data_IF_840105556501
#
_entry.id   IF_840105556501
#
_cell.length_a   1.000
_cell.length_b   1.000
_cell.length_c   1.000
_cell.angle_alpha   90.00
_cell.angle_beta   90.00
_cell.angle_gamma   90.00
#
_symmetry.space_group_name_H-M   'P 1'
#
loop_
_entity.id
_entity.type
_entity.pdbx_description
1 polymer ?
#
# COMPACT_ATOMS: atom_id res chain seq x y z
N UNK A 1 15.26 -32.39 -0.15
CA UNK A 1 14.11 -32.21 -0.16
C UNK A 1 14.20 -30.47 0.71
N UNK A 2 13.62 -29.46 -0.89
CA UNK A 2 13.97 -28.32 -0.80
C UNK A 2 12.81 -27.13 0.16
N UNK A 3 13.08 -26.86 1.25
CA UNK A 3 12.03 -26.37 1.78
C UNK A 3 12.00 -24.91 1.03
N UNK A 4 11.13 -24.26 1.14
CA UNK A 4 9.76 -23.10 0.56
C UNK A 4 10.14 -22.56 1.65
N UNK A 5 10.78 -21.76 2.80
CA UNK A 5 10.17 -20.57 3.71
C UNK A 5 9.16 -20.15 3.73
N UNK A 6 8.00 -21.18 5.24
CA UNK A 6 7.12 -20.69 5.32
C UNK A 6 7.36 -19.22 5.34
N UNK A 7 7.54 -18.12 4.90
CA UNK A 7 7.14 -16.84 5.41
C UNK A 7 5.59 -16.85 5.93
N UNK A 8 5.89 -16.71 7.55
CA UNK A 8 4.59 -17.02 7.99
C UNK A 8 3.75 -15.46 8.03
N UNK A 9 3.11 -14.89 6.42
CA UNK A 9 2.21 -13.69 6.09
C UNK A 9 1.16 -13.82 7.20
N UNK A 10 0.77 -13.04 7.80
CA UNK A 10 -0.80 -12.49 8.59
C UNK A 10 -1.37 -12.46 7.44
N UNK A 11 -1.04 -11.49 6.68
CA UNK A 11 -1.72 -10.62 5.35
C UNK A 11 -1.28 -11.28 4.34
N UNK A 12 -2.22 -11.46 2.89
CA UNK A 12 -2.11 -12.06 2.06
C UNK A 12 -2.60 -10.34 1.13
N UNK A 13 -1.44 -10.09 0.47
CA UNK A 13 -1.62 -9.47 -1.05
C UNK A 13 -2.10 -9.76 -2.19
N UNK A 14 -3.34 -9.45 -2.51
CA UNK A 14 -3.64 -9.90 -3.77
C UNK A 14 -3.35 -8.38 -5.08
N UNK A 15 -2.81 -9.10 -5.87
CA UNK A 15 -2.04 -7.76 -6.97
C UNK A 15 -3.11 -8.24 -7.87
N UNK A 16 -4.23 -7.30 -8.04
CA UNK A 16 -5.31 -7.64 -9.44
C UNK A 16 -4.27 -6.70 -10.74
N UNK A 17 -3.57 -5.82 -10.17
CA UNK A 17 -2.64 -4.81 -11.46
C UNK A 17 -2.07 -5.71 -12.40
N UNK A 18 -1.69 -6.56 -12.65
CA UNK A 18 -1.07 -8.02 -13.93
C UNK A 18 -2.17 -8.21 -14.48
N UNK A 19 -3.35 -8.27 -14.25
CA UNK A 19 -4.46 -9.00 -14.19
C UNK A 19 -5.64 -8.01 -15.45
N UNK A 20 -5.65 -7.32 -14.78
CA UNK A 20 -5.74 -5.75 -15.45
C UNK A 20 -4.83 -5.41 -16.39
N UNK A 21 -3.74 -5.10 -16.01
CA UNK A 21 -2.47 -4.39 -16.89
C UNK A 21 -2.97 -5.68 -18.42
N UNK A 22 -2.87 -7.00 -18.38
CA UNK A 22 -3.28 -8.14 -19.36
C UNK A 22 -4.18 -7.54 -20.38
N UNK A 23 -5.51 -6.96 -19.61
CA UNK A 23 -6.98 -7.09 -20.45
C UNK A 23 -6.96 -5.54 -20.82
N UNK A 24 -5.87 -4.49 -20.39
CA UNK A 24 -5.69 -3.12 -20.95
C UNK A 24 -4.86 -3.62 -22.17
N UNK A 25 -3.93 -4.52 -22.09
CA UNK A 25 -3.09 -4.81 -23.23
C UNK A 25 -3.95 -5.64 -24.39
N UNK A 26 -4.70 -6.19 -24.17
CA UNK A 26 -5.82 -7.07 -25.46
C UNK A 26 -6.83 -5.90 -25.77
N UNK A 27 -7.02 -4.83 -25.20
CA UNK A 27 -8.25 -4.13 -25.15
C UNK A 27 -7.42 -2.53 -26.54
N UNK A 28 -5.97 -2.50 -26.23
CA UNK A 28 -5.38 -2.07 -27.06
C UNK A 28 -4.85 -2.25 -28.25
N UNK A 29 -4.83 -3.69 -28.26
CA UNK A 29 -4.29 -4.18 -29.85
C UNK A 29 -5.58 -4.38 -30.58
N UNK A 30 -6.86 -4.07 -30.73
CA UNK A 30 -8.03 -3.79 -31.07
C UNK A 30 -8.85 -2.28 -31.06
N UNK A 31 -8.26 -1.51 -30.18
CA UNK A 31 -8.83 -0.21 -29.79
C UNK A 31 -8.77 0.58 -31.06
N UNK A 32 -9.49 1.32 -31.17
CA UNK A 32 -9.95 2.78 -32.30
C UNK A 32 -8.93 3.84 -31.43
N UNK A 33 -8.76 4.92 -32.68
CA UNK A 33 -7.57 5.40 -32.57
C UNK A 33 -8.63 6.68 -31.49
N UNK A 34 -9.20 7.00 -31.64
CA UNK A 34 -10.29 7.94 -30.31
C UNK A 34 -9.62 7.23 -28.74
N UNK A 35 -10.05 5.49 -28.44
CA UNK A 35 -9.87 5.66 -27.24
C UNK A 35 -8.65 5.23 -26.91
N UNK A 36 -7.51 4.86 -27.96
CA UNK A 36 -6.07 4.67 -27.71
C UNK A 36 -5.37 5.71 -26.45
N UNK A 37 -5.25 6.84 -26.26
CA UNK A 37 -5.00 7.66 -25.05
C UNK A 37 -5.35 7.48 -23.99
N UNK A 38 -6.60 7.38 -23.96
CA UNK A 38 -7.56 7.05 -22.52
C UNK A 38 -6.72 5.36 -22.16
N UNK A 39 -6.78 4.10 -22.86
CA UNK A 39 -6.26 2.91 -22.41
C UNK A 39 -4.85 2.97 -22.30
N UNK A 40 -4.01 3.60 -23.13
CA UNK A 40 -2.71 4.17 -22.81
C UNK A 40 -2.58 5.20 -21.21
N UNK A 41 -3.23 5.84 -20.99
CA UNK A 41 -2.98 6.38 -19.66
C UNK A 41 -3.55 5.12 -18.75
N UNK A 42 -5.01 4.73 -18.65
CA UNK A 42 -5.21 3.36 -17.44
C UNK A 42 -3.99 2.29 -17.43
N UNK A 43 -3.33 2.11 -18.33
CA UNK A 43 -2.63 1.26 -18.55
C UNK A 43 -1.18 1.86 -17.67
N UNK A 44 -1.34 3.10 -17.71
CA UNK A 44 0.19 4.39 -16.69
C UNK A 44 -0.17 3.91 -15.28
N UNK A 45 -1.27 4.17 -15.02
CA UNK A 45 -2.27 3.94 -13.52
C UNK A 45 -2.30 2.71 -13.13
N UNK A 46 -2.38 1.74 -13.94
CA UNK A 46 -2.55 0.68 -13.45
C UNK A 46 -1.37 0.21 -12.77
N UNK A 47 0.11 0.67 -14.18
CA UNK A 47 1.62 0.27 -13.47
C UNK A 47 1.77 0.40 -12.14
N UNK A 48 0.92 2.39 -11.82
CA UNK A 48 1.64 2.86 -11.18
C UNK A 48 1.15 2.19 -9.38
N UNK A 49 -0.31 1.87 -9.74
CA UNK A 49 -0.84 1.12 -8.45
C UNK A 49 -0.39 -0.08 -8.20
N UNK A 50 0.58 -1.11 -9.17
CA UNK A 50 0.87 -1.80 -9.09
C UNK A 50 2.55 -1.89 -8.39
N UNK A 51 2.86 -0.72 -8.36
CA UNK A 51 4.36 -0.30 -8.31
C UNK A 51 4.37 -0.17 -6.52
N UNK A 52 3.29 -0.39 -5.78
CA UNK A 52 3.34 -0.02 -5.13
C UNK A 52 3.59 -1.46 -3.98
N UNK A 53 4.38 -0.78 -3.19
CA UNK A 53 5.29 -2.64 -2.09
C UNK A 53 4.51 -3.11 -1.28
N UNK A 54 4.57 -4.34 -0.94
CA UNK A 54 3.72 -5.11 -0.20
C UNK A 54 3.38 -4.95 1.18
N UNK A 55 4.94 -4.11 1.83
CA UNK A 55 4.79 -4.17 3.05
C UNK A 55 4.02 -2.38 3.38
N UNK A 56 3.98 -1.73 2.34
CA UNK A 56 3.16 -0.33 2.52
C UNK A 56 1.46 -0.95 2.37
N UNK A 57 0.98 -1.68 1.83
CA UNK A 57 -0.04 -2.13 1.60
C UNK A 57 -0.10 -2.76 2.89
N UNK A 58 0.47 -3.71 3.40
CA UNK A 58 0.65 -4.12 4.81
C UNK A 58 0.13 -3.35 5.84
N UNK A 59 1.00 -2.52 5.59
CA UNK A 59 1.24 -1.16 6.56
C UNK A 59 -0.64 -0.50 6.97
N UNK A 60 -0.77 -0.06 5.61
CA UNK A 60 -2.45 0.68 5.05
C UNK A 60 -3.21 -0.46 5.76
N UNK A 61 -3.02 -1.64 5.90
CA UNK A 61 -4.10 -2.37 6.45
C UNK A 61 -4.22 -2.58 7.73
N UNK A 62 -2.61 -2.41 8.11
CA UNK A 62 -3.10 -2.31 9.87
C UNK A 62 -2.80 -1.06 10.39
N UNK A 63 -2.76 -0.37 9.98
CA UNK A 63 -3.29 1.05 10.82
C UNK A 63 -5.09 1.23 10.55
N UNK A 64 -5.57 0.89 9.33
CA UNK A 64 -7.30 0.87 9.10
C UNK A 64 -7.77 -0.44 10.37
N UNK A 65 -6.71 -1.51 10.99
CA UNK A 65 -7.19 -2.45 11.64
C UNK A 65 -6.95 -2.07 12.73
N UNK A 66 -6.19 -1.10 13.53
CA UNK A 66 -5.79 -0.60 14.23
C UNK A 66 -6.86 1.05 14.74
N UNK A 67 -7.24 1.51 13.88
CA UNK A 67 -8.24 2.84 14.12
C UNK A 67 -9.63 1.93 14.40
N UNK A 68 -10.54 0.77 13.47
CA UNK A 68 -11.11 0.02 13.76
C UNK A 68 -11.28 -0.59 15.05
N UNK A 69 -10.42 -0.73 15.59
CA UNK A 69 -10.53 -1.35 17.13
C UNK A 69 -10.35 0.06 18.02
N UNK A 70 -10.63 1.02 17.66
CA UNK A 70 -10.51 2.28 18.24
C UNK A 70 -9.23 2.96 19.11
N UNK A 71 -8.18 2.38 18.01
CA UNK A 71 -6.56 2.92 18.40
C UNK A 71 -6.34 4.10 17.37
N UNK A 72 -6.06 4.98 18.02
CA UNK A 72 -5.31 6.13 17.13
C UNK A 72 -4.42 6.74 16.82
N UNK A 73 -3.37 5.87 18.23
CA UNK A 73 -2.33 6.41 18.74
C UNK A 73 -0.79 5.86 17.80
N UNK A 74 0.68 5.78 18.24
CA UNK A 74 2.13 5.22 17.66
C UNK A 74 1.71 3.97 17.00
N UNK A 75 2.09 3.38 15.64
CA UNK A 75 1.63 2.38 15.37
C UNK A 75 3.10 1.26 16.35
N UNK A 76 3.67 1.62 16.99
CA UNK A 76 4.92 0.75 17.80
C UNK A 76 4.57 0.96 18.99
N UNK A 77 3.50 1.64 19.71
CA UNK A 77 3.27 1.15 21.26
C UNK A 77 2.50 -0.67 21.29
N UNK A 78 2.78 -0.49 22.58
CA UNK A 78 2.52 -2.03 23.15
C UNK A 78 0.51 -2.11 23.36
N UNK A 79 0.20 -0.81 23.07
CA UNK A 79 -1.65 -0.83 22.55
C UNK A 79 -1.88 -1.07 21.65
N UNK A 80 -1.49 -1.03 20.38
CA UNK A 80 -1.24 -0.61 19.19
C UNK A 80 -1.65 -2.23 18.72
N UNK A 81 -0.33 -2.91 19.16
CA UNK A 81 0.19 -4.61 18.94
C UNK A 81 -1.02 -5.40 19.34
N UNK A 82 -1.75 -4.68 20.90
CA UNK A 82 -3.03 -5.03 21.54
C UNK A 82 -4.15 -4.70 20.79
N UNK A 83 -4.55 -3.76 19.91
CA UNK A 83 -5.60 -3.46 19.42
C UNK A 83 -5.43 -4.58 18.14
N UNK A 84 -4.22 -4.66 17.57
CA UNK A 84 -4.42 -5.37 16.31
C UNK A 84 -4.82 -6.68 16.54
N UNK A 85 -4.14 -7.15 17.86
CA UNK A 85 -4.47 -9.46 17.99
C UNK A 85 -5.52 -9.00 18.60
N UNK A 86 -6.37 -8.08 19.21
CA UNK A 86 -7.62 -8.20 19.72
C UNK A 86 -8.99 -8.27 18.66
N UNK A 87 -8.61 -6.97 17.62
CA UNK A 87 -9.30 -6.93 16.00
C UNK A 87 -9.31 -8.42 15.25
N UNK A 88 -7.89 -8.96 15.26
CA UNK A 88 -7.87 -10.40 14.82
C UNK A 88 -6.88 -11.22 15.40
N UNK A 89 -7.62 -12.22 15.71
CA UNK A 89 -7.49 -13.21 17.03
C UNK A 89 -6.22 -14.27 16.04
N UNK A 90 -6.33 -14.58 15.14
CA UNK A 90 -5.54 -15.60 14.26
C UNK A 90 -4.14 -14.59 14.52
N UNK A 91 -3.72 -13.33 14.38
CA UNK A 91 -2.26 -12.92 14.62
C UNK A 91 -1.21 -13.55 15.53
N UNK A 92 -0.37 -14.05 15.14
CA UNK A 92 0.81 -14.14 16.65
C UNK A 92 1.63 -12.91 16.82
N UNK A 93 1.60 -12.98 17.82
CA UNK A 93 3.11 -11.90 18.36
C UNK A 93 3.90 -11.33 17.40
N UNK A 94 4.60 -12.14 16.80
CA UNK A 94 5.36 -11.77 15.69
C UNK A 94 4.72 -11.17 14.74
N UNK A 95 3.40 -11.99 14.20
CA UNK A 95 3.03 -11.00 13.18
C UNK A 95 2.55 -9.77 13.07
N UNK A 96 1.69 -9.19 14.85
CA UNK A 96 1.47 -8.08 14.61
C UNK A 96 2.51 -7.17 15.36
N UNK A 97 3.66 -7.73 15.50
CA UNK A 97 4.82 -6.59 15.54
C UNK A 97 5.45 -6.49 14.21
N UNK A 98 5.18 -7.14 13.39
CA UNK A 98 5.52 -7.30 12.05
C UNK A 98 4.78 -6.17 11.22
N UNK A 99 3.79 -6.11 10.97
CA UNK A 99 2.98 -5.30 11.06
C UNK A 99 2.22 -3.81 11.32
N UNK A 100 2.55 -3.59 12.43
CA UNK A 100 3.13 -2.43 13.72
C UNK A 100 4.11 -1.78 13.09
N UNK A 101 5.37 -2.94 12.37
CA UNK A 101 6.49 -1.94 11.79
C UNK A 101 6.26 -1.65 10.50
N UNK A 102 5.69 -2.12 9.35
CA UNK A 102 5.15 -2.19 8.44
C UNK A 102 3.80 -0.17 8.32
N UNK A 103 3.31 -0.38 9.48
CA UNK A 103 2.56 0.80 9.48
C UNK A 103 3.32 1.94 10.13
N UNK A 104 4.25 1.97 10.89
CA UNK A 104 5.26 2.83 11.21
C UNK A 104 5.96 3.53 10.18
N UNK A 105 6.26 2.36 9.08
CA UNK A 105 6.74 2.94 7.69
C UNK A 105 6.32 3.75 6.73
N UNK A 106 4.65 3.65 6.80
CA UNK A 106 3.95 4.31 6.13
C UNK A 106 3.98 5.59 6.50
N UNK A 107 3.84 5.97 7.53
CA UNK A 107 3.46 6.92 8.04
C UNK A 107 5.13 7.94 8.02
N UNK A 108 5.96 7.67 8.47
CA UNK A 108 7.89 8.48 8.16
C UNK A 108 7.81 8.34 6.62
N UNK A 109 7.33 7.77 5.65
CA UNK A 109 6.72 8.20 4.38
C UNK A 109 5.65 9.10 4.30
N UNK A 110 4.79 8.94 4.77
CA UNK A 110 3.69 9.94 4.52
C UNK A 110 4.27 11.90 5.07
N UNK A 111 4.87 11.90 5.75
CA UNK A 111 5.69 12.77 6.48
C UNK A 111 6.69 13.51 5.81
N UNK A 112 7.75 12.45 4.67
CA UNK A 112 8.38 12.67 3.70
C UNK A 112 7.67 13.40 2.70
N UNK A 113 6.88 12.86 1.94
CA UNK A 113 5.66 12.87 0.94
C UNK A 113 4.96 14.53 1.30
N UNK A 114 4.67 15.19 2.35
CA UNK A 114 3.58 15.81 2.91
C UNK A 114 4.36 17.30 2.93
N UNK A 115 6.31 17.42 3.11
CA UNK A 115 6.87 18.75 3.45
C UNK A 115 7.02 19.36 2.00
N UNK A 116 6.64 18.05 0.92
CA UNK A 116 6.84 18.45 -0.68
C UNK A 116 6.30 19.57 -0.99
N UNK A 117 4.76 19.45 -0.55
CA UNK A 117 3.77 20.32 -1.28
C UNK A 117 4.02 21.98 -0.92
N UNK A 118 4.34 22.20 -0.05
CA UNK A 118 4.45 23.37 0.80
C UNK A 118 5.79 24.56 0.20
N UNK A 119 6.26 24.02 -0.98
CA UNK A 119 7.40 25.41 -1.60
C UNK A 119 6.39 25.95 -1.91
N UNK A 120 6.38 27.64 -0.95
CA UNK A 120 5.65 28.76 -2.20
C UNK A 120 6.12 28.94 -3.46
N UNK A 121 5.79 29.42 -4.52
CA UNK A 121 6.59 29.76 -6.10
C UNK A 121 6.99 31.01 -5.67
N UNK A 122 8.15 31.55 -5.45
CA UNK A 122 8.38 33.04 -5.39
C UNK A 122 8.69 33.26 -7.42
N UNK A 123 7.63 34.50 -7.28
CA UNK A 123 7.45 34.80 -8.70
C UNK A 123 8.94 35.91 -8.92
N UNK A 124 9.49 35.20 -10.01
CA UNK A 124 10.52 36.07 -10.11
C UNK A 124 9.89 37.16 -11.22
N UNK A 125 10.20 38.51 -10.38
CA UNK A 125 9.80 39.43 -11.43
C UNK A 125 9.96 40.74 -10.28
N UNK A 126 11.00 41.92 -10.40
CA UNK A 126 11.12 42.03 -11.85
C UNK A 126 12.68 43.02 -11.33
#
# INVERSE_FOLDING_TARGET
MTGFGKQNMAVLVLREADDITTVLRQALDTAPAEERPGLERAMALTAEAGAVPDAELRGRWALRRMASAGYEGPPRAVAAIKALRTAERSLSLLQAVNLSKDAEAVLGGQDAQGGQDDRPAEPEAK
#
